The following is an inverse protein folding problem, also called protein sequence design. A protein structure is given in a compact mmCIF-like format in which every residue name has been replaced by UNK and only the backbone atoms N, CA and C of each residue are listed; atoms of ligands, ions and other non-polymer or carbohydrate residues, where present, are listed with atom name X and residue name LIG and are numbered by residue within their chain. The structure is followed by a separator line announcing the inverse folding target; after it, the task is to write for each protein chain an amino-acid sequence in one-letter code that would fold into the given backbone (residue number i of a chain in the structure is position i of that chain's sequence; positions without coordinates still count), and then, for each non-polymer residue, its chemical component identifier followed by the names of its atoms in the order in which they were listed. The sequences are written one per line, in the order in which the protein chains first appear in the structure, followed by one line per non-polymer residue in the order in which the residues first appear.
data_IF_035166164024
#
_entry.id   IF_035166164024
#
_cell.length_a   1.000
_cell.length_b   1.000
_cell.length_c   1.000
_cell.angle_alpha   90.00
_cell.angle_beta   90.00
_cell.angle_gamma   90.00
#
_symmetry.space_group_name_H-M   'P 1'
#
loop_
_entity.id
_entity.type
_entity.pdbx_description
1 polymer ?
#
# COMPACT_ATOMS: atom_id res chain seq x y z
N UNK A 1 29.87 -0.16 -2.15
CA UNK A 1 29.64 -0.31 -0.96
C UNK A 1 27.98 -0.40 -0.64
N UNK A 2 27.01 -1.03 -1.25
CA UNK A 2 25.75 -1.01 -0.17
C UNK A 2 25.81 -0.91 1.42
N UNK A 3 25.34 0.24 1.76
CA UNK A 3 25.37 0.39 3.44
C UNK A 3 23.85 -0.85 3.72
N UNK A 4 24.62 -1.60 4.54
CA UNK A 4 23.27 -2.56 5.45
C UNK A 4 22.53 -1.68 6.09
N UNK A 5 21.84 -1.44 5.66
CA UNK A 5 20.75 -0.69 6.62
C UNK A 5 20.06 -1.48 7.77
N UNK A 6 20.02 -1.07 9.02
CA UNK A 6 19.50 -1.92 9.88
C UNK A 6 18.23 -2.10 9.67
N UNK A 7 17.90 -3.53 9.93
CA UNK A 7 16.35 -4.00 9.80
C UNK A 7 15.85 -3.12 10.75
N UNK A 8 14.76 -2.69 10.96
CA UNK A 8 13.44 -1.70 11.19
C UNK A 8 13.15 -3.34 12.58
N UNK A 9 13.32 -4.56 12.57
CA UNK A 9 13.21 -5.08 13.21
C UNK A 9 13.48 -5.21 14.18
N UNK A 10 14.27 -5.00 14.81
CA UNK A 10 15.22 -5.03 16.43
C UNK A 10 14.34 -3.48 17.07
N UNK A 11 14.23 -2.34 16.42
CA UNK A 11 13.77 -1.34 17.11
C UNK A 11 11.91 -1.57 17.34
N UNK A 12 10.94 -2.48 16.35
CA UNK A 12 10.09 -2.97 16.58
C UNK A 12 9.88 -3.90 17.61
N UNK A 13 10.58 -4.57 17.82
CA UNK A 13 11.21 -5.85 19.15
C UNK A 13 10.96 -4.54 20.65
N UNK A 14 12.25 -3.66 20.61
CA UNK A 14 12.41 -2.77 21.63
C UNK A 14 10.99 -1.61 22.02
N UNK A 15 10.62 -1.27 21.33
CA UNK A 15 9.50 0.29 21.40
C UNK A 15 8.18 -0.92 20.89
N UNK A 16 8.01 -1.28 20.07
CA UNK A 16 6.49 -1.45 19.08
C UNK A 16 6.61 -0.87 18.40
N UNK A 17 6.08 -1.49 17.19
CA UNK A 17 5.45 -0.80 15.60
C UNK A 17 5.24 0.81 15.93
N UNK A 18 3.81 1.09 16.94
CA UNK A 18 3.57 2.27 17.40
C UNK A 18 4.50 3.56 17.83
N UNK A 19 5.01 2.60 19.31
CA UNK A 19 5.91 3.72 19.65
C UNK A 19 7.55 3.80 18.32
N UNK A 20 7.68 3.44 17.70
CA UNK A 20 8.56 3.56 16.91
C UNK A 20 8.28 4.59 16.00
N UNK A 21 7.44 4.94 15.21
CA UNK A 21 6.83 5.48 14.56
C UNK A 21 5.99 6.86 15.44
N UNK A 22 5.63 6.97 16.12
CA UNK A 22 5.69 8.12 17.08
C UNK A 22 7.09 8.88 17.43
N UNK A 23 8.01 8.01 17.59
CA UNK A 23 9.62 9.13 18.10
C UNK A 23 9.85 9.17 16.82
N UNK A 24 9.71 8.35 15.54
CA UNK A 24 10.56 8.63 14.05
C UNK A 24 9.79 8.76 13.17
N UNK A 25 8.43 9.37 12.98
CA UNK A 25 7.59 9.14 11.81
C UNK A 25 7.71 10.64 11.23
N UNK A 26 8.25 11.41 11.98
CA UNK A 26 8.83 13.53 11.15
C UNK A 26 10.02 13.11 10.36
N UNK A 27 10.65 11.98 10.68
CA UNK A 27 11.84 11.95 9.78
C UNK A 27 12.23 10.59 9.17
N UNK A 28 10.84 10.22 8.99
CA UNK A 28 11.21 8.83 8.44
C UNK A 28 11.26 8.63 6.94
N UNK A 29 12.02 7.54 6.76
CA UNK A 29 11.96 6.98 5.01
C UNK A 29 12.17 5.85 5.37
N UNK A 30 12.10 5.09 4.36
CA UNK A 30 11.84 4.01 3.89
C UNK A 30 13.04 3.38 3.30
N UNK A 31 13.99 2.38 3.83
CA UNK A 31 15.00 1.77 3.62
C UNK A 31 15.33 1.52 2.36
N UNK A 32 13.86 0.46 1.69
CA UNK A 32 13.60 -0.26 0.78
C UNK A 32 12.81 1.11 -0.42
N UNK A 33 13.19 1.81 -0.88
CA UNK A 33 12.37 2.94 -1.45
C UNK A 33 12.35 2.00 -3.08
N UNK A 34 13.94 1.51 -3.46
CA UNK A 34 13.87 1.36 -5.29
C UNK A 34 13.05 0.21 -5.39
N UNK A 35 12.94 -0.66 -3.95
CA UNK A 35 11.99 -2.14 -4.25
C UNK A 35 10.63 -1.67 -4.08
N UNK A 36 9.85 -0.60 -3.83
CA UNK A 36 8.57 -0.30 -4.06
C UNK A 36 8.82 0.46 -5.56
N UNK A 37 9.66 1.00 -5.85
CA UNK A 37 9.30 2.04 -7.04
C UNK A 37 9.86 0.85 -8.24
N UNK A 38 10.25 -0.34 -7.97
CA UNK A 38 10.75 -1.27 -9.20
C UNK A 38 10.06 -2.26 -9.13
N UNK A 39 9.14 -2.39 -8.06
CA UNK A 39 7.51 -3.40 -8.13
C UNK A 39 6.29 -2.74 -8.29
N UNK A 40 6.45 -1.50 -8.04
CA UNK A 40 5.09 -0.65 -8.58
C UNK A 40 5.18 -0.34 -9.98
N UNK A 41 6.35 -0.20 -10.86
CA UNK A 41 7.02 0.06 -12.24
C UNK A 41 6.49 -1.49 -12.52
N UNK A 42 6.94 -2.63 -12.43
CA UNK A 42 6.74 -3.90 -12.86
C UNK A 42 4.90 -4.00 -12.42
N UNK A 43 4.33 -3.96 -11.58
CA UNK A 43 3.09 -3.71 -11.31
C UNK A 43 2.34 -3.39 -12.68
N UNK A 44 2.66 -2.06 -12.64
CA UNK A 44 1.70 -1.15 -14.03
C UNK A 44 2.10 -1.52 -15.17
N UNK A 45 3.14 -2.49 -15.51
CA UNK A 45 3.46 -2.91 -16.94
C UNK A 45 3.31 -3.77 -17.37
N UNK A 46 3.21 -4.61 -15.74
CA UNK A 46 2.45 -6.28 -16.30
C UNK A 46 0.30 -6.58 -16.03
N UNK A 47 0.38 -5.81 -15.38
CA UNK A 47 -1.38 -5.53 -15.00
C UNK A 47 -1.84 -3.92 -15.93
N UNK A 48 -2.93 -3.91 -16.17
CA UNK A 48 -3.64 -2.67 -15.99
C UNK A 48 -4.47 -2.19 -14.94
N UNK A 49 -3.36 -1.59 -14.46
CA UNK A 49 -3.85 -0.56 -13.24
C UNK A 49 -4.94 0.61 -13.82
N UNK A 50 -6.20 0.89 -12.97
CA UNK A 50 -6.88 2.47 -13.16
C UNK A 50 -6.08 2.99 -12.26
N UNK A 51 -4.73 3.97 -12.58
CA UNK A 51 -4.27 5.29 -11.53
C UNK A 51 -5.17 6.36 -11.85
N UNK A 52 -6.33 6.55 -12.07
CA UNK A 52 -7.19 7.91 -12.43
C UNK A 52 -7.41 8.33 -10.87
N UNK A 53 -7.33 7.74 -10.01
CA UNK A 53 -7.45 8.10 -8.11
C UNK A 53 -7.23 7.01 -7.12
N UNK A 54 -5.86 7.29 -6.95
CA UNK A 54 -5.07 6.28 -6.21
C UNK A 54 -5.10 6.66 -4.74
N UNK A 55 -5.08 5.22 -3.63
CA UNK A 55 -5.12 5.64 -2.23
C UNK A 55 -4.18 5.46 -2.32
N UNK A 56 -2.55 5.83 -1.61
CA UNK A 56 -1.85 5.55 -0.73
C UNK A 56 -1.98 5.03 0.77
N UNK A 57 -2.02 3.78 0.78
CA UNK A 57 -2.18 3.46 2.30
C UNK A 57 -1.74 3.07 3.24
N UNK A 58 -0.96 3.63 4.53
CA UNK A 58 0.29 4.21 5.09
C UNK A 58 1.40 4.39 4.13
N UNK A 59 0.98 5.48 3.69
CA UNK A 59 2.27 6.17 2.68
C UNK A 59 3.50 6.76 3.49
N UNK A 60 3.44 6.51 4.56
CA UNK A 60 5.13 6.57 5.21
C UNK A 60 5.50 7.64 5.10
N UNK A 61 6.89 8.11 3.96
CA UNK A 61 7.18 9.19 3.65
C UNK A 61 7.22 9.93 2.47
N UNK A 62 6.18 9.06 1.41
CA UNK A 62 5.28 8.93 0.06
C UNK A 62 6.42 8.51 -0.69
N UNK A 63 7.27 7.31 -0.67
CA UNK A 63 7.90 6.31 -1.66
C UNK A 63 6.92 5.77 -2.79
N UNK A 64 5.54 5.32 -2.07
CA UNK A 64 4.96 4.91 -3.37
C UNK A 64 3.99 6.16 -4.26
N UNK A 65 4.01 6.70 -3.32
CA UNK A 65 3.05 8.03 -4.22
C UNK A 65 4.03 8.99 -5.38
N UNK A 66 5.09 9.12 -4.68
CA UNK A 66 6.23 9.64 -5.85
C UNK A 66 6.42 8.67 -6.84
N UNK A 67 6.47 7.13 -6.47
CA UNK A 67 6.66 6.28 -7.60
C UNK A 67 5.11 6.42 -8.42
N UNK A 68 4.41 6.52 -8.12
CA UNK A 68 3.01 6.09 -8.85
C UNK A 68 2.85 7.84 -9.86
N UNK A 69 3.17 8.38 -9.26
CA UNK A 69 3.36 10.01 -10.08
C UNK A 69 4.16 9.83 -11.23
N UNK A 70 4.98 9.26 -11.24
CA UNK A 70 6.49 9.02 -12.42
C UNK A 70 5.46 7.78 -13.15
N UNK A 71 4.70 7.27 -12.95
CA UNK A 71 3.68 6.18 -13.40
C UNK A 71 2.96 6.85 -14.00
N UNK A 72 2.09 8.04 -13.68
CA UNK A 72 1.30 9.00 -14.69
C UNK A 72 -0.19 9.05 -13.46
N UNK A 73 -0.02 8.97 -12.34
CA UNK A 73 -1.01 9.14 -11.66
C UNK A 73 -0.91 10.57 -10.94
N UNK A 74 -1.90 10.98 -11.03
CA UNK A 74 -2.29 13.03 -11.22
C UNK A 74 -3.07 12.83 -9.70
N UNK A 75 -3.88 12.23 -9.10
CA UNK A 75 -4.70 11.56 -7.82
C UNK A 75 -4.36 10.43 -7.12
N UNK A 76 -3.56 11.53 -6.40
CA UNK A 76 -2.99 10.67 -5.13
C UNK A 76 -3.27 10.99 -3.50
N UNK A 77 -4.15 10.37 -2.75
CA UNK A 77 -4.57 11.18 -1.55
C UNK A 77 -3.52 9.63 -0.76
N UNK A 78 -2.98 10.42 0.89
CA UNK A 78 -1.83 10.06 1.16
C UNK A 78 -2.75 9.48 2.58
N UNK A 79 -2.71 8.40 3.18
CA UNK A 79 -3.08 8.41 4.52
C UNK A 79 -1.78 7.43 5.41
N UNK A 80 -0.98 7.93 6.70
CA UNK A 80 -0.54 7.64 7.81
C UNK A 80 -0.92 8.58 8.99
N UNK A 81 -1.09 7.60 9.62
CA UNK A 81 -0.91 8.41 11.20
C UNK A 81 0.27 9.01 11.89
N UNK A 82 1.31 8.38 11.73
CA UNK A 82 2.50 8.85 12.06
C UNK A 82 3.20 9.57 11.52
N UNK A 83 3.15 9.43 9.97
CA UNK A 83 4.93 10.11 9.15
C UNK A 83 4.08 11.11 8.21
N UNK A 84 3.18 11.79 8.65
CA UNK A 84 2.66 13.19 7.80
C UNK A 84 3.45 14.19 7.61
N UNK A 85 4.63 14.80 8.83
CA UNK A 85 5.23 15.72 8.84
C UNK A 85 6.39 15.56 7.44
N UNK A 86 7.09 13.87 7.41
CA UNK A 86 7.99 13.51 6.27
C UNK A 86 7.17 13.17 5.40
N UNK A 87 6.28 12.72 5.08
CA UNK A 87 5.22 12.91 4.08
C UNK A 87 4.94 14.33 2.94
N UNK A 88 4.34 15.52 4.10
CA UNK A 88 4.77 16.82 3.50
C UNK A 88 5.76 17.01 3.11
N UNK A 89 6.92 16.78 3.78
CA UNK A 89 8.00 17.68 3.34
C UNK A 89 8.57 17.16 2.06
N UNK A 90 8.40 16.24 1.61
CA UNK A 90 8.53 14.92 0.30
C UNK A 90 8.11 15.18 -0.74
N UNK A 91 6.39 14.93 -0.27
CA UNK A 91 5.37 14.75 -1.70
C UNK A 91 4.76 16.33 -1.59
N UNK A 92 5.16 17.29 -0.59
CA UNK A 92 4.23 18.47 -1.18
C UNK A 92 2.75 18.77 -0.72
N UNK A 93 2.02 17.66 -0.44
CA UNK A 93 0.51 17.37 -0.11
C UNK A 93 0.70 16.66 1.39
N UNK A 94 -0.42 17.09 2.15
CA UNK A 94 -0.97 16.19 3.31
C UNK A 94 -1.17 14.81 3.51
N UNK A 95 -0.86 14.02 4.54
CA UNK A 95 -1.77 12.92 4.65
C UNK A 95 -2.52 13.16 5.51
N UNK A 96 -3.41 12.32 5.77
CA UNK A 96 -4.40 11.68 6.23
C UNK A 96 -3.82 11.01 7.35
N UNK A 97 -4.08 11.45 9.14
CA UNK A 97 -3.85 10.73 9.95
C UNK A 97 -5.09 9.94 10.45
N UNK A 98 -5.12 8.91 9.79
CA UNK A 98 -6.00 7.71 9.94
C UNK A 98 -5.11 6.11 10.18
N UNK A 99 -5.41 5.57 11.25
CA UNK A 99 -5.09 4.38 11.51
C UNK A 99 -5.85 3.11 10.70
N UNK A 100 -5.51 2.27 10.72
CA UNK A 100 -6.08 0.62 10.34
C UNK A 100 -7.31 0.40 10.93
N UNK A 101 -7.19 0.57 12.53
CA UNK A 101 -8.30 0.84 13.16
C UNK A 101 -9.87 1.71 12.88
N UNK A 102 -9.18 2.98 12.57
CA UNK A 102 -10.51 3.88 11.75
C UNK A 102 -10.80 3.03 10.44
N UNK A 103 -9.87 2.74 10.11
CA UNK A 103 -10.85 2.57 8.42
C UNK A 103 -11.31 1.19 8.66
N UNK A 104 -11.22 0.18 9.62
CA UNK A 104 -11.58 -0.75 9.86
C UNK A 104 -13.12 -0.45 10.53
N UNK A 105 -13.35 0.53 10.84
CA UNK A 105 -14.04 0.97 11.39
C UNK A 105 -15.47 2.47 10.68
N UNK A 106 -14.99 2.27 9.35
CA UNK A 106 -15.85 2.81 8.33
C UNK A 106 -15.00 4.26 8.13
N UNK A 107 -14.05 4.67 8.64
CA UNK A 107 -13.66 5.79 8.42
C UNK A 107 -13.69 7.10 6.89
N UNK A 108 -13.57 5.23 5.88
CA UNK A 108 -13.55 5.79 4.23
C UNK A 108 -14.58 5.82 4.24
N UNK A 109 -15.64 5.04 4.50
CA UNK A 109 -16.90 5.01 3.89
C UNK A 109 -16.92 6.44 3.05
N UNK A 110 -18.13 5.75 2.16
CA UNK A 110 -18.47 6.98 0.96
C UNK A 110 -17.67 7.43 -0.16
N UNK A 111 -16.68 7.19 0.12
CA UNK A 111 -14.92 7.72 -0.93
C UNK A 111 -14.88 6.42 -1.43
N UNK A 112 -14.53 6.68 -2.79
CA UNK A 112 -13.99 5.49 -3.89
C UNK A 112 -12.79 5.71 -4.41
N UNK A 113 -12.20 5.01 -4.53
CA UNK A 113 -10.25 5.18 -5.63
C UNK A 113 -10.47 4.00 -6.29
N UNK A 114 -9.58 4.20 -7.64
CA UNK A 114 -9.60 3.04 -8.24
C UNK A 114 -8.76 2.08 -8.12
N UNK A 115 -7.85 2.81 -7.35
CA UNK A 115 -7.18 1.60 -6.77
C UNK A 115 -6.14 2.38 -5.57
N UNK A 116 -6.05 1.47 -4.49
CA UNK A 116 -5.52 1.61 -3.07
C UNK A 116 -3.99 0.52 -3.22
N UNK A 117 -3.29 1.45 -3.50
CA UNK A 117 -1.83 0.66 -3.04
C UNK A 117 -1.66 0.96 -1.60
N UNK A 118 -0.85 -0.61 -1.11
CA UNK A 118 -0.52 -0.54 0.59
C UNK A 118 1.38 -0.85 0.76
N UNK A 119 2.02 -0.26 0.70
CA UNK A 119 4.03 -0.46 0.50
C UNK A 119 3.81 -0.96 1.63
N UNK A 120 4.53 -2.27 2.13
CA UNK A 120 5.37 -2.32 3.23
C UNK A 120 4.25 -2.05 4.95
N UNK A 121 3.31 -2.09 5.01
CA UNK A 121 2.84 -1.92 6.15
C UNK A 121 1.46 -2.77 6.01
N UNK A 122 0.72 -3.09 5.33
CA UNK A 122 -0.30 -4.18 5.73
C UNK A 122 0.20 -5.24 6.99
N UNK A 123 1.12 -6.02 6.39
CA UNK A 123 1.40 -7.08 6.96
C UNK A 123 1.75 -6.95 8.74
N UNK A 124 1.40 -5.64 9.44
CA UNK A 124 2.03 -5.03 10.34
C UNK A 124 0.68 -4.99 11.22
N UNK A 125 -0.78 -5.43 10.54
CA UNK A 125 -1.61 -5.27 10.64
C UNK A 125 -1.95 -6.48 11.82
N UNK A 126 -2.37 -6.50 12.83
CA UNK A 126 -2.92 -8.18 13.42
C UNK A 126 -3.76 -8.76 12.81
N UNK A 127 -3.34 -10.26 12.86
CA UNK A 127 -4.28 -11.20 12.26
C UNK A 127 -5.76 -11.02 12.22
N UNK A 128 -6.00 -10.59 13.27
CA UNK A 128 -7.64 -10.71 14.15
C UNK A 128 -8.03 -9.59 13.57
N UNK A 129 -7.69 -8.58 12.91
CA UNK A 129 -8.10 -7.25 12.69
C UNK A 129 -8.03 -7.09 11.13
N UNK A 130 -6.94 -7.92 10.08
CA UNK A 130 -7.06 -8.00 9.05
C UNK A 130 -8.59 -8.02 7.95
N UNK A 131 -9.31 -9.40 8.53
CA UNK A 131 -10.62 -9.14 8.06
C UNK A 131 -11.28 -8.06 8.04
N UNK A 132 -12.10 -7.27 8.70
CA UNK A 132 -12.36 -5.74 9.16
C UNK A 132 -11.58 -4.56 8.16
N UNK A 133 -10.45 -4.65 7.61
CA UNK A 133 -9.43 -4.21 7.14
C UNK A 133 -9.93 -4.23 5.86
N UNK A 134 -9.73 -5.48 5.64
CA UNK A 134 -9.92 -6.01 4.37
C UNK A 134 -11.30 -5.75 3.57
N UNK A 135 -12.56 -5.92 4.07
CA UNK A 135 -13.80 -5.68 4.34
C UNK A 135 -13.90 -4.27 3.87
N UNK A 136 -13.49 -3.50 4.80
CA UNK A 136 -13.63 -1.77 4.72
C UNK A 136 -12.83 -1.27 3.34
N UNK A 137 -11.78 -2.07 2.71
CA UNK A 137 -11.25 -1.68 1.65
C UNK A 137 -11.88 -2.04 0.41
N UNK A 138 -12.80 -3.10 0.13
CA UNK A 138 -13.38 -3.69 -0.66
C UNK A 138 -14.95 -2.91 -1.15
N UNK A 139 -15.05 -1.92 -0.09
CA UNK A 139 -16.14 -1.09 -0.24
C UNK A 139 -16.25 0.11 -0.91
N UNK A 140 -14.73 0.49 -0.75
CA UNK A 140 -14.20 1.72 -1.47
C UNK A 140 -13.39 1.77 -2.87
N UNK A 141 -12.90 0.23 -3.51
CA UNK A 141 -12.41 -0.04 -4.20
C UNK A 141 -12.26 -0.98 -4.63
N UNK A 142 -12.13 -1.46 -6.17
CA UNK A 142 -12.06 -2.83 -6.53
C UNK A 142 -10.66 -3.00 -6.82
N UNK A 143 -9.67 -2.59 -6.49
CA UNK A 143 -8.41 -3.08 -6.77
C UNK A 143 -7.06 -2.94 -5.85
N UNK A 144 -7.14 -4.01 -4.84
CA UNK A 144 -5.87 -3.50 -3.88
C UNK A 144 -4.53 -3.94 -4.70
N UNK A 145 -3.40 -2.90 -4.32
CA UNK A 145 -2.12 -3.87 -4.37
C UNK A 145 -1.26 -3.48 -3.35
N UNK A 146 -0.48 -4.95 -3.20
CA UNK A 146 0.00 -4.62 -1.82
C UNK A 146 1.68 -4.96 -2.47
N UNK A 147 2.64 -3.83 -1.97
CA UNK A 147 4.08 -4.21 -2.07
C UNK A 147 4.69 -5.05 -0.63
N UNK A 148 5.30 -5.72 -0.58
CA UNK A 148 5.92 -5.90 0.41
C UNK A 148 7.02 -7.33 0.20
N UNK A 149 8.12 -7.37 1.30
CA UNK A 149 8.46 -8.36 0.88
C UNK A 149 8.37 -9.46 1.34
N UNK A 150 7.60 -9.73 2.44
CA UNK A 150 6.80 -10.57 2.68
C UNK A 150 6.09 -11.99 2.34
N UNK A 151 5.55 -12.93 2.77
CA UNK A 151 4.78 -14.05 2.35
C UNK A 151 3.47 -13.02 2.99
N UNK A 152 3.53 -12.72 4.00
CA UNK A 152 2.42 -12.13 4.77
C UNK A 152 1.96 -10.50 4.07
N UNK A 153 0.60 -10.17 4.10
CA UNK A 153 -0.03 -10.93 4.46
C UNK A 153 -0.86 -11.48 3.55
N UNK A 154 -1.87 -12.96 4.18
CA UNK A 154 -2.82 -13.44 3.59
C UNK A 154 -3.79 -13.14 3.52
N UNK A 155 -4.45 -12.63 2.55
CA UNK A 155 -5.67 -12.27 2.40
C UNK A 155 -6.54 -13.11 1.91
N UNK A 156 -7.74 -13.81 2.96
CA UNK A 156 -8.36 -14.75 2.51
C UNK A 156 -9.99 -14.25 1.42
N UNK A 157 -10.14 -15.73 0.81
CA UNK A 157 -11.31 -15.59 0.06
C UNK A 157 -12.34 -15.38 1.09
N UNK A 158 -13.34 -14.64 1.24
CA UNK A 158 -14.37 -14.34 2.05
C UNK A 158 -14.42 -13.02 2.81
N UNK A 159 -12.89 -12.32 2.66
CA UNK A 159 -13.00 -11.08 3.31
C UNK A 159 -12.64 -10.15 1.97
N UNK A 160 -13.65 -10.10 0.85
CA UNK A 160 -14.06 -9.59 -0.17
C UNK A 160 -13.24 -9.06 -1.28
N UNK A 161 -12.38 -9.93 -1.83
CA UNK A 161 -11.00 -10.47 -2.24
C UNK A 161 -10.87 -11.80 -2.82
N UNK A 162 -11.28 -11.71 -4.28
CA UNK A 162 -10.11 -12.89 -5.31
C UNK A 162 -8.89 -13.20 -5.00
N UNK A 163 -8.60 -14.53 -4.88
CA UNK A 163 -7.06 -14.94 -5.08
C UNK A 163 -6.10 -13.76 -5.95
N UNK A 164 -4.73 -13.41 -5.11
CA UNK A 164 -4.23 -12.53 -5.69
C UNK A 164 -2.92 -12.80 -6.86
N UNK A 165 -2.95 -11.94 -8.57
CA UNK A 165 -2.02 -12.16 -9.38
C UNK A 165 -0.74 -11.68 -8.45
N UNK A 166 0.59 -12.66 -9.00
CA UNK A 166 1.70 -11.89 -8.21
C UNK A 166 2.85 -11.95 -9.41
N UNK A 167 3.97 -10.52 -8.96
CA UNK A 167 5.20 -10.30 -9.31
C UNK A 167 5.88 -9.86 -8.69
N UNK A 168 7.41 -9.95 -9.09
CA UNK A 168 8.57 -10.03 -7.71
C UNK A 168 9.22 -9.02 -8.80
N UNK A 169 9.78 -8.05 -7.91
CA UNK A 169 10.96 -7.08 -8.09
C UNK A 169 11.96 -7.14 -7.71
N UNK A 170 12.93 -8.34 -7.73
CA UNK A 170 14.26 -8.25 -6.83
C UNK A 170 13.57 -9.38 -5.46
N UNK A 171 13.59 -8.84 -4.01
CA UNK A 171 12.90 -9.08 -3.34
C UNK A 171 11.62 -8.43 -2.71
N UNK A 172 10.72 -7.66 -3.66
CA UNK A 172 9.49 -7.32 -3.61
C UNK A 172 9.04 -8.05 -4.32
N UNK A 173 7.64 -8.15 -3.77
CA UNK A 173 6.73 -8.93 -4.08
C UNK A 173 5.05 -7.58 -4.31
N UNK A 174 4.86 -7.57 -5.24
CA UNK A 174 3.39 -6.77 -5.77
C UNK A 174 2.43 -7.95 -5.90
N UNK A 175 1.41 -7.98 -5.21
CA UNK A 175 0.41 -8.86 -5.30
C UNK A 175 -0.90 -8.14 -5.84
N UNK A 176 -1.84 -8.12 -6.97
CA UNK A 176 -3.08 -7.43 -7.07
C UNK A 176 -4.32 -8.64 -6.55
N UNK A 177 -5.25 -7.41 -6.09
CA UNK A 177 -6.43 -8.49 -5.68
C UNK A 177 -7.27 -7.32 -6.02
N UNK A 178 -8.10 -8.42 -6.57
CA UNK A 178 -9.50 -7.66 -7.62
C UNK A 178 -10.54 -7.92 -6.45
N UNK A 179 -11.75 -6.88 -6.21
CA UNK A 179 -12.49 -7.42 -5.16
C UNK A 179 -14.16 -8.58 -6.25
N UNK A 180 -14.26 -9.31 -5.09
CA UNK A 180 -15.34 -10.12 -5.56
C UNK A 180 -16.61 -9.59 -6.13
N UNK A 181 -16.67 -10.02 -7.32
CA UNK A 181 -17.92 -9.39 -8.19
C UNK A 181 -17.34 -8.13 -8.55
N UNK A 182 -16.23 -7.57 -8.74
CA UNK A 182 -15.50 -5.90 -9.66
C UNK A 182 -15.61 -7.22 -11.08
N UNK A 183 -16.61 -6.28 -12.03
CA UNK A 183 -15.99 -6.77 -13.46
C UNK A 183 -14.93 -7.14 -14.17
N UNK A 184 -14.46 -8.12 -14.50
CA UNK A 184 -13.24 -8.46 -15.11
C UNK A 184 -13.65 -7.54 -16.90
N UNK A 185 -12.74 -6.40 -16.85
CA UNK A 185 -12.57 -5.45 -18.28
C UNK A 185 -11.79 -5.82 -18.59
N UNK A 186 -11.86 -7.33 -19.41
CA UNK A 186 -11.29 -8.17 -20.00
C UNK A 186 -11.00 -7.28 -21.53
N UNK A 187 -10.39 -6.17 -21.38
CA UNK A 187 -9.37 -6.03 -22.82
C UNK A 187 -8.76 -6.92 -23.50
N UNK A 188 -9.65 -6.89 -24.51
CA UNK A 188 -9.59 -8.11 -25.88
C UNK A 188 -7.68 -8.30 -25.80
N UNK A 189 -6.95 -9.25 -25.68
CA UNK A 189 -6.20 -9.70 -26.48
C UNK A 189 -6.30 -9.04 -28.02
N UNK A 190 -5.77 -8.16 -28.23
CA UNK A 190 -5.43 -8.20 -30.17
C UNK A 190 -4.47 -9.19 -30.31
N UNK A 191 -4.98 -10.03 -31.06
CA UNK A 191 -4.60 -11.12 -32.10
C UNK A 191 -3.46 -10.16 -33.03
N UNK A 192 -2.24 -10.73 -32.82
CA UNK A 192 -1.58 -10.10 -34.43
C UNK A 192 -1.36 -12.00 -34.84
#
# INVERSE_FOLDING_TARGET
MAADLDPLTPAYEAMGVEGYYLAHGATYRNPHEDGVRGALTMAVATWTLDLSRVLDLACGSGEATLALRELGADRIDGIDPFTGVAYQARVGQSAEALRFEDIAAGALGGRTWSTVVCSFALHLVETSRLPGVCQALAEITDSLLIITPHKRPHIRSGWGWQPPVECKFQRTRARLYRRVGAESNSFGMASL
#
